data_IF_109368137780
#
_entry.id   IF_109368137780
#
_cell.length_a   1.000
_cell.length_b   1.000
_cell.length_c   1.000
_cell.angle_alpha   90.00
_cell.angle_beta   90.00
_cell.angle_gamma   90.00
#
_symmetry.space_group_name_H-M   'P 1'
#
loop_
_entity.id
_entity.type
_entity.pdbx_description
1 polymer ?
#
# COMPACT_ATOMS: atom_id res chain seq x y z
N UNK A 1 -0.11 4.14 14.53
CA UNK A 1 -0.59 4.04 13.40
C UNK A 1 0.28 4.12 12.01
N UNK A 2 1.13 5.43 12.42
CA UNK A 2 1.93 6.40 11.43
C UNK A 2 3.77 5.61 11.36
N UNK A 3 3.67 5.32 12.70
CA UNK A 3 4.99 4.59 12.74
C UNK A 3 5.97 3.56 12.16
N UNK A 4 4.83 2.73 11.58
CA UNK A 4 5.23 1.61 11.21
C UNK A 4 5.21 2.12 9.67
N UNK A 5 4.12 3.10 9.11
CA UNK A 5 4.38 3.45 7.50
C UNK A 5 5.54 4.28 7.46
N UNK A 6 6.22 5.02 8.39
CA UNK A 6 7.22 5.68 8.68
C UNK A 6 8.35 4.93 8.58
N UNK A 7 8.75 3.73 9.37
CA UNK A 7 9.63 2.74 8.68
C UNK A 7 9.73 2.10 7.87
N UNK A 8 8.47 1.36 7.35
CA UNK A 8 8.75 0.74 5.77
C UNK A 8 9.20 1.29 4.75
N UNK A 9 8.64 3.40 4.66
CA UNK A 9 8.73 4.05 3.56
C UNK A 9 10.43 4.41 3.91
N UNK A 10 10.91 4.32 5.08
CA UNK A 10 12.67 4.77 5.08
C UNK A 10 13.23 3.70 4.29
N UNK A 11 12.55 2.34 4.66
CA UNK A 11 13.27 0.69 4.27
C UNK A 11 13.64 1.25 3.06
N UNK A 12 12.15 1.28 2.01
CA UNK A 12 12.22 0.97 0.77
C UNK A 12 13.22 2.18 0.04
N UNK A 13 12.31 3.17 0.78
CA UNK A 13 13.26 4.16 0.09
C UNK A 13 14.99 4.67 -0.35
N UNK A 14 15.46 4.10 0.54
CA UNK A 14 17.08 4.21 0.57
C UNK A 14 17.41 2.92 -0.17
N UNK A 15 16.70 1.62 -0.38
CA UNK A 15 16.57 0.53 -1.67
C UNK A 15 16.26 0.14 -2.71
N UNK A 16 14.68 1.47 -2.73
CA UNK A 16 14.21 1.36 -4.27
C UNK A 16 13.05 2.34 -4.00
N UNK A 17 13.74 3.85 -4.87
CA UNK A 17 12.41 4.80 -5.24
C UNK A 17 11.14 4.75 -5.38
N UNK A 18 11.03 3.29 -6.19
CA UNK A 18 9.72 3.16 -6.91
C UNK A 18 9.10 1.98 -5.95
N UNK A 19 9.81 1.55 -4.93
CA UNK A 19 9.04 0.54 -3.99
C UNK A 19 8.47 1.19 -2.95
N UNK A 20 9.20 2.49 -2.96
CA UNK A 20 8.20 3.84 -1.97
C UNK A 20 7.26 3.88 -2.59
N UNK A 21 7.37 4.49 -3.35
CA UNK A 21 5.87 5.26 -4.09
C UNK A 21 4.68 3.71 -4.22
N UNK A 22 5.23 2.64 -4.87
CA UNK A 22 4.25 1.54 -4.67
C UNK A 22 3.62 0.75 -3.48
N UNK A 23 4.36 1.09 -2.08
CA UNK A 23 3.75 0.91 -1.14
C UNK A 23 3.26 2.30 0.04
N UNK A 24 3.58 3.30 -0.96
CA UNK A 24 2.65 4.58 -0.44
C UNK A 24 1.59 4.43 -1.26
N UNK A 25 1.39 4.35 -2.36
CA UNK A 25 -0.09 4.01 -3.16
C UNK A 25 -0.94 2.69 -2.48
N UNK A 26 -0.53 1.93 -2.44
CA UNK A 26 -1.32 0.75 -1.73
C UNK A 26 -1.33 0.89 -0.14
N UNK A 27 -0.68 1.64 0.76
CA UNK A 27 -0.81 2.27 2.09
C UNK A 27 -2.50 3.02 2.23
N UNK A 28 -2.38 4.47 1.13
CA UNK A 28 -3.58 5.31 0.92
C UNK A 28 -4.57 4.24 0.67
N UNK A 29 -4.05 3.91 -0.61
CA UNK A 29 -5.33 3.00 -1.36
C UNK A 29 -6.64 2.55 0.27
N UNK A 30 -5.79 1.30 0.57
CA UNK A 30 -6.40 0.32 1.26
C UNK A 30 -6.56 0.45 3.06
N UNK A 31 -5.94 1.75 3.58
CA UNK A 31 -5.19 1.74 4.98
C UNK A 31 -6.32 3.06 4.80
N UNK A 32 -6.08 4.25 4.37
CA UNK A 32 -6.41 5.20 4.37
C UNK A 32 -8.18 5.70 3.59
N UNK A 33 -7.99 5.66 2.55
CA UNK A 33 -9.17 5.11 1.65
C UNK A 33 -10.30 4.41 2.04
N UNK A 34 -9.85 3.01 1.91
CA UNK A 34 -10.80 1.95 2.43
C UNK A 34 -11.09 2.16 3.86
N UNK A 35 -10.01 1.50 4.69
CA UNK A 35 -10.16 1.26 6.06
C UNK A 35 -10.49 2.41 6.99
N UNK A 36 -9.95 3.74 6.58
CA UNK A 36 -10.38 4.73 7.81
C UNK A 36 -11.62 5.61 6.88
N UNK A 37 -11.99 5.79 6.03
CA UNK A 37 -12.91 6.35 5.16
C UNK A 37 -13.69 5.67 4.46
N UNK A 38 -13.86 4.57 4.31
CA UNK A 38 -14.66 3.79 3.43
C UNK A 38 -15.38 4.43 1.71
N UNK A 39 -14.04 4.50 1.12
CA UNK A 39 -14.28 5.81 0.33
C UNK A 39 -14.31 4.59 -1.06
N UNK A 40 -14.33 3.28 -1.13
CA UNK A 40 -14.14 2.34 -1.85
C UNK A 40 -15.62 1.50 -1.88
N UNK A 41 -16.36 2.15 -2.76
CA UNK A 41 -17.62 1.77 -2.97
C UNK A 41 -17.85 0.23 -4.02
N UNK A 42 -16.90 0.53 -5.12
CA UNK A 42 -17.27 -0.65 -5.88
C UNK A 42 -15.95 -1.77 -5.46
N UNK A 43 -16.51 -3.17 -5.15
CA UNK A 43 -15.91 -4.66 -5.04
C UNK A 43 -14.57 -4.71 -5.86
N UNK A 44 -15.00 -4.26 -7.17
CA UNK A 44 -13.68 -4.94 -7.77
C UNK A 44 -12.72 -3.82 -7.69
N UNK A 45 -12.73 -2.74 -7.48
CA UNK A 45 -11.75 -1.72 -6.97
C UNK A 45 -10.91 -2.82 -5.75
N UNK A 46 -11.97 -2.79 -4.80
CA UNK A 46 -11.07 -3.38 -3.68
C UNK A 46 -10.36 -4.65 -4.18
N UNK A 47 -11.07 -5.61 -5.13
CA UNK A 47 -9.98 -7.01 -5.43
C UNK A 47 -8.72 -6.46 -6.44
N UNK A 48 -8.79 -5.52 -7.19
CA UNK A 48 -7.84 -4.80 -7.71
C UNK A 48 -6.88 -4.69 -7.01
N UNK A 49 -7.31 -3.86 -5.70
CA UNK A 49 -6.14 -3.23 -5.14
C UNK A 49 -5.54 -4.16 -3.90
N UNK A 50 -6.07 -6.01 -3.43
CA UNK A 50 -5.99 -6.81 -3.02
C UNK A 50 -4.73 -7.65 -4.05
N UNK A 51 -5.16 -7.57 -5.40
CA UNK A 51 -4.10 -8.19 -5.97
C UNK A 51 -2.65 -7.56 -6.03
N UNK A 52 -2.72 -6.31 -6.30
CA UNK A 52 -1.70 -5.14 -6.32
C UNK A 52 -0.95 -5.44 -5.34
N UNK A 53 -1.71 -5.28 -4.18
CA UNK A 53 -1.12 -5.35 -3.06
C UNK A 53 -0.06 -7.08 -2.54
N UNK A 54 -0.53 -8.13 -3.18
CA UNK A 54 -0.40 -9.64 -3.23
C UNK A 54 1.03 -9.50 -3.55
N UNK A 55 1.05 -8.78 -5.32
CA UNK A 55 2.33 -8.48 -5.79
C UNK A 55 3.40 -7.70 -5.33
N UNK A 56 2.89 -7.00 -4.83
CA UNK A 56 3.93 -6.01 -4.20
C UNK A 56 4.73 -6.93 -2.72
N UNK A 57 4.10 -7.59 -1.85
CA UNK A 57 4.69 -8.46 -0.94
C UNK A 57 5.63 -9.61 -1.40
N UNK A 58 5.10 -10.21 -2.63
CA UNK A 58 5.70 -10.85 -3.72
C UNK A 58 7.26 -10.64 -3.90
N UNK A 59 6.97 -9.35 -4.34
CA UNK A 59 8.10 -8.54 -5.13
C UNK A 59 9.11 -8.05 -3.44
N UNK A 60 8.91 -8.18 -2.31
CA UNK A 60 9.91 -7.98 -1.25
C UNK A 60 10.22 -8.95 -0.56
N UNK A 61 9.82 -9.93 -0.65
CA UNK A 61 10.06 -11.33 -0.17
C UNK A 61 11.15 -11.88 -0.74
#
# INVERSE_FOLDING_TARGET
MDEHRKVLKKYFAINNGKLAREFEGLYDTLHIAGYYRGLIYNVDMVKDAMKAAKEFIEKVK
#
